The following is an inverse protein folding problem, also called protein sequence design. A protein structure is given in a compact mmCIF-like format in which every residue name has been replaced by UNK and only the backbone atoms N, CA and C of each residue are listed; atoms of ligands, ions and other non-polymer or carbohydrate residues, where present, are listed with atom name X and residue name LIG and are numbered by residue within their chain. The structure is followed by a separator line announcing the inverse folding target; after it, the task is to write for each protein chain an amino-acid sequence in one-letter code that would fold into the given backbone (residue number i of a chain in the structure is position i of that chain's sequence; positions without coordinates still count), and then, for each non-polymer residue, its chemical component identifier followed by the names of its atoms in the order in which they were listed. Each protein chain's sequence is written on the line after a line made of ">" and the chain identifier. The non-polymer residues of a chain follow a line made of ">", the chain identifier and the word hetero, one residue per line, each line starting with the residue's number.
data_IF_709082650112
#
_entry.id   IF_709082650112
#
_cell.length_a   1.000
_cell.length_b   1.000
_cell.length_c   1.000
_cell.angle_alpha   90.00
_cell.angle_beta   90.00
_cell.angle_gamma   90.00
#
_symmetry.space_group_name_H-M   'P 1'
#
loop_
_entity.id
_entity.type
_entity.pdbx_description
1 polymer ?
#
# COMPACT_ATOMS: atom_id res chain seq x y z
N UNK A 1 -36.52 12.80 -8.96
CA UNK A 1 -36.84 11.49 -7.89
C UNK A 1 -36.04 10.38 -8.18
N UNK A 2 -35.56 9.53 -8.84
CA UNK A 2 -34.78 8.41 -9.29
C UNK A 2 -33.56 8.30 -8.93
N UNK A 3 -32.95 9.82 -9.65
CA UNK A 3 -31.15 9.81 -9.50
C UNK A 3 -31.16 10.28 -7.83
N UNK A 4 -32.56 11.54 -7.26
CA UNK A 4 -31.78 11.55 -6.12
C UNK A 4 -31.92 9.95 -5.07
N UNK A 5 -32.76 9.35 -5.27
CA UNK A 5 -32.95 8.40 -4.10
C UNK A 5 -31.64 7.40 -4.24
N UNK A 6 -31.21 7.05 -5.67
CA UNK A 6 -29.89 6.46 -5.69
C UNK A 6 -28.58 7.32 -5.10
N UNK A 7 -28.73 8.58 -5.32
CA UNK A 7 -27.78 9.17 -4.85
C UNK A 7 -27.56 8.74 -3.09
N UNK A 8 -29.01 9.44 -2.54
CA UNK A 8 -28.62 9.13 -1.30
C UNK A 8 -28.95 7.69 -0.60
N UNK A 9 -28.97 6.54 -0.80
CA UNK A 9 -28.90 5.52 -1.22
C UNK A 9 -27.58 5.51 -0.84
N UNK A 10 -26.70 5.41 -2.29
CA UNK A 10 -25.29 5.15 -2.11
C UNK A 10 -24.23 6.45 -1.58
N UNK A 11 -24.95 7.29 -1.03
CA UNK A 11 -24.37 8.17 0.25
C UNK A 11 -24.00 7.60 1.55
N UNK A 12 -25.38 6.78 1.59
CA UNK A 12 -25.41 6.52 2.90
C UNK A 12 -24.43 5.06 3.39
N UNK A 13 -23.96 4.39 2.54
CA UNK A 13 -23.05 3.56 2.68
C UNK A 13 -21.68 3.85 2.66
N UNK A 14 -21.57 5.55 2.56
CA UNK A 14 -19.92 5.98 2.83
C UNK A 14 -20.04 5.95 4.52
N UNK A 15 -21.23 5.67 5.30
CA UNK A 15 -21.28 5.76 6.89
C UNK A 15 -19.98 5.21 7.37
N UNK A 16 -20.24 3.51 7.14
CA UNK A 16 -19.49 2.82 7.12
C UNK A 16 -17.56 2.58 7.14
N UNK A 17 -17.19 2.98 5.89
CA UNK A 17 -15.41 3.41 5.76
C UNK A 17 -15.24 4.30 6.63
N UNK A 18 -16.36 5.47 6.71
CA UNK A 18 -15.64 6.66 7.18
C UNK A 18 -15.50 6.10 8.71
N UNK A 19 -16.85 5.59 9.43
CA UNK A 19 -16.43 5.11 11.15
C UNK A 19 -14.97 4.43 10.96
N UNK A 20 -14.77 3.02 10.42
CA UNK A 20 -13.64 2.48 10.27
C UNK A 20 -12.36 2.85 9.98
N UNK A 21 -12.27 4.91 9.14
CA UNK A 21 -11.24 5.15 9.00
C UNK A 21 -10.58 5.89 10.33
N UNK A 22 -12.04 6.35 11.44
CA UNK A 22 -11.90 6.67 12.60
C UNK A 22 -11.49 5.70 13.64
N UNK A 23 -12.00 4.46 13.50
CA UNK A 23 -11.17 3.09 14.31
C UNK A 23 -10.31 3.03 13.91
N UNK A 24 -9.37 2.81 12.68
CA UNK A 24 -7.93 2.81 12.43
C UNK A 24 -6.62 4.13 13.35
N UNK A 25 -7.55 5.21 12.93
CA UNK A 25 -6.46 5.91 13.83
C UNK A 25 -6.46 6.07 15.03
N UNK A 26 -7.55 5.46 16.05
CA UNK A 26 -7.85 5.62 17.16
C UNK A 26 -6.77 4.12 17.51
N UNK A 27 -6.63 3.06 17.12
CA UNK A 27 -5.61 1.81 17.27
C UNK A 27 -4.52 2.57 16.68
N UNK A 28 -4.07 3.13 15.70
CA UNK A 28 -2.68 3.67 15.82
C UNK A 28 -2.25 4.96 16.70
N UNK A 29 -3.42 5.73 17.22
CA UNK A 29 -2.82 6.42 18.34
C UNK A 29 -2.43 5.83 19.71
N UNK A 30 -3.35 4.56 19.81
CA UNK A 30 -3.30 4.40 20.95
C UNK A 30 -1.95 3.61 21.07
N UNK A 31 -1.52 3.00 19.96
CA UNK A 31 -0.19 2.08 19.60
C UNK A 31 0.72 3.16 19.89
N UNK A 32 0.74 4.01 19.74
CA UNK A 32 1.84 5.13 19.23
C UNK A 32 1.64 5.82 20.60
N UNK A 33 0.55 5.72 21.46
CA UNK A 33 0.97 5.94 23.29
C UNK A 33 1.63 5.57 24.02
N UNK A 34 1.21 3.72 23.69
CA UNK A 34 2.17 2.44 24.10
C UNK A 34 3.63 2.51 24.20
N UNK A 35 3.92 3.03 22.84
CA UNK A 35 5.07 2.67 22.22
C UNK A 35 5.78 4.18 23.02
N UNK A 36 5.25 5.26 23.28
CA UNK A 36 6.04 6.25 24.27
C UNK A 36 6.32 6.02 25.69
N UNK A 37 5.18 5.13 25.73
CA UNK A 37 4.92 5.14 27.57
C UNK A 37 6.11 4.51 28.17
N UNK A 38 6.69 3.04 27.22
CA UNK A 38 7.83 2.16 26.71
C UNK A 38 9.48 3.18 27.85
N UNK A 39 9.24 3.94 27.40
CA UNK A 39 10.63 5.05 27.77
C UNK A 39 10.46 5.52 29.16
N UNK A 40 9.05 5.06 30.07
CA UNK A 40 9.22 5.73 31.22
C UNK A 40 8.71 3.88 32.46
N UNK A 41 9.38 3.03 31.57
CA UNK A 41 9.30 1.66 32.46
C UNK A 41 10.37 1.46 33.44
N UNK A 42 10.93 3.12 33.65
CA UNK A 42 11.58 2.45 35.27
C UNK A 42 10.36 3.39 36.55
N UNK A 43 9.17 3.78 36.08
CA UNK A 43 8.68 4.43 36.62
C UNK A 43 7.09 3.58 36.51
N UNK A 44 6.72 1.80 36.92
CA UNK A 44 5.86 1.16 36.01
C UNK A 44 4.57 1.94 36.55
N UNK A 45 4.57 2.64 37.92
CA UNK A 45 2.59 3.04 38.09
C UNK A 45 2.90 4.28 37.32
N UNK A 46 3.42 5.29 37.40
CA UNK A 46 3.53 6.53 36.27
C UNK A 46 3.12 6.24 35.24
N UNK A 47 3.72 5.24 34.27
CA UNK A 47 3.60 4.57 33.15
C UNK A 47 1.61 4.16 32.84
N UNK A 48 1.73 2.74 33.60
CA UNK A 48 0.27 2.83 33.71
C UNK A 48 -0.66 3.63 33.80
N UNK A 49 -0.35 4.50 34.67
CA UNK A 49 -1.44 5.84 34.85
C UNK A 49 -1.67 6.60 33.76
N UNK A 50 -0.08 7.33 33.02
CA UNK A 50 -0.32 7.72 32.09
C UNK A 50 -0.98 7.49 30.60
N UNK A 51 -0.67 6.00 30.75
CA UNK A 51 -1.45 5.34 29.19
C UNK A 51 -2.69 5.24 29.63
N UNK A 52 -3.08 4.97 30.64
CA UNK A 52 -4.96 4.75 30.81
C UNK A 52 -5.02 6.03 30.98
N UNK A 53 -4.82 7.09 31.48
CA UNK A 53 -5.47 8.93 31.32
C UNK A 53 -5.15 8.97 29.71
N UNK A 54 -4.51 9.37 29.30
CA UNK A 54 -4.44 9.43 27.97
C UNK A 54 -5.18 8.46 26.87
N UNK A 55 -5.29 7.06 26.76
CA UNK A 55 -6.38 6.24 26.02
C UNK A 55 -7.65 6.83 26.61
N UNK A 56 -8.00 6.54 28.35
CA UNK A 56 -9.40 7.39 28.69
C UNK A 56 -9.86 8.14 27.13
N UNK A 57 -8.62 9.63 27.28
CA UNK A 57 -8.98 10.71 26.80
C UNK A 57 -9.25 10.43 25.32
N UNK A 58 -8.44 9.93 24.56
CA UNK A 58 -8.95 9.13 23.15
C UNK A 58 -10.31 8.65 23.07
N UNK A 59 -10.48 7.65 23.71
CA UNK A 59 -11.77 7.17 23.82
C UNK A 59 -12.91 8.05 24.11
N UNK A 60 -12.69 8.93 24.40
CA UNK A 60 -13.79 9.94 24.69
C UNK A 60 -13.81 11.09 23.55
N UNK A 61 -12.78 10.94 22.82
CA UNK A 61 -12.24 11.40 21.31
C UNK A 61 -13.06 11.12 20.53
N UNK A 62 -13.12 9.84 20.43
CA UNK A 62 -13.75 8.71 19.51
C UNK A 62 -15.26 9.17 19.33
N UNK A 63 -15.84 9.08 20.74
CA UNK A 63 -17.15 8.97 20.64
C UNK A 63 -17.61 10.33 19.84
N UNK A 64 -17.14 11.96 20.24
CA UNK A 64 -17.28 13.04 19.23
C UNK A 64 -16.91 12.99 17.67
N UNK A 65 -15.99 12.54 17.85
CA UNK A 65 -15.26 12.20 16.03
C UNK A 65 -16.48 11.56 15.28
N UNK A 66 -16.87 10.44 15.97
CA UNK A 66 -17.89 9.62 15.13
C UNK A 66 -19.27 10.77 14.89
N UNK A 67 -19.50 10.71 16.07
CA UNK A 67 -20.76 11.90 15.84
C UNK A 67 -20.69 12.51 14.63
N UNK A 68 -19.75 13.79 15.04
CA UNK A 68 -19.35 14.85 13.40
C UNK A 68 -18.84 13.96 12.67
N UNK A 69 -18.42 12.90 12.08
CA UNK A 69 -18.39 12.44 10.64
C UNK A 69 -19.99 12.14 10.45
N UNK A 70 -20.52 11.27 11.06
CA UNK A 70 -21.81 10.71 10.56
C UNK A 70 -22.16 12.11 10.53
N UNK A 71 -22.51 13.24 10.97
CA UNK A 71 -23.15 14.46 10.59
C UNK A 71 -22.84 14.84 9.63
N UNK A 72 -21.22 14.93 9.14
CA UNK A 72 -21.57 15.34 7.95
C UNK A 72 -21.45 14.36 6.84
N UNK A 73 -21.70 13.73 6.76
CA UNK A 73 -22.24 12.24 5.85
C UNK A 73 -23.63 12.85 5.56
N UNK A 74 -24.17 13.08 6.80
CA UNK A 74 -26.15 13.36 7.06
C UNK A 74 -26.13 14.44 6.46
N UNK A 75 -25.41 15.62 6.42
CA UNK A 75 -25.64 16.86 5.67
C UNK A 75 -25.59 16.21 4.35
N UNK A 76 -24.62 15.31 3.35
CA UNK A 76 -24.80 15.27 1.86
C UNK A 76 -26.06 14.90 1.69
N UNK A 77 -26.96 13.92 2.56
CA UNK A 77 -27.67 13.62 2.44
C UNK A 77 -29.00 14.19 2.47
N UNK A 78 -28.88 15.29 3.29
CA UNK A 78 -29.90 16.37 3.93
C UNK A 78 -30.41 16.84 2.16
N UNK A 79 -29.17 17.42 1.49
CA UNK A 79 -29.68 18.22 0.23
C UNK A 79 -28.45 17.69 -0.92
N UNK A 80 -29.42 17.64 -2.20
CA UNK A 80 -28.37 17.24 -3.04
C UNK A 80 -28.03 18.26 -4.01
N UNK A 81 -27.12 19.30 -4.14
CA UNK A 81 -26.89 20.22 -4.65
C UNK A 81 -26.42 20.32 -6.52
N UNK A 82 -27.45 20.11 -6.68
CA UNK A 82 -27.35 19.99 -8.72
C UNK A 82 -26.87 21.38 -9.28
N UNK A 83 -26.34 22.69 -8.38
CA UNK A 83 -26.23 23.85 -9.13
C UNK A 83 -24.26 23.58 -9.29
N UNK A 84 -23.58 22.22 -8.68
CA UNK A 84 -22.32 22.16 -8.23
C UNK A 84 -21.36 22.72 -9.57
N UNK A 85 -20.37 23.00 -9.33
CA UNK A 85 -19.37 23.54 -11.06
C UNK A 85 -19.11 22.36 -11.36
N UNK A 86 -18.85 21.12 -10.80
CA UNK A 86 -18.51 20.08 -11.55
C UNK A 86 -19.15 19.04 -11.33
N UNK A 87 -20.41 19.41 -11.71
CA UNK A 87 -21.53 18.73 -11.70
C UNK A 87 -21.85 18.42 -13.72
N UNK A 88 -21.90 17.57 -13.97
CA UNK A 88 -22.16 17.96 -15.53
C UNK A 88 -23.65 18.50 -16.12
N UNK A 89 -24.54 17.86 -14.97
CA UNK A 89 -25.69 18.45 -15.70
C UNK A 89 -26.44 17.68 -16.45
N UNK A 90 -27.80 17.84 -16.68
CA UNK A 90 -29.02 16.99 -17.18
C UNK A 90 -28.46 16.64 -18.82
N UNK A 91 -28.16 17.88 -19.68
CA UNK A 91 -27.79 18.44 -20.84
C UNK A 91 -26.20 17.57 -21.32
N UNK A 92 -25.82 17.81 -20.57
CA UNK A 92 -24.21 16.93 -21.05
C UNK A 92 -24.23 15.59 -20.61
N UNK A 93 -25.29 14.81 -19.64
CA UNK A 93 -25.82 13.26 -19.34
C UNK A 93 -26.33 12.70 -20.98
N UNK A 94 -27.49 13.30 -21.31
CA UNK A 94 -27.55 13.60 -22.10
C UNK A 94 -27.03 13.27 -23.68
N UNK A 95 -26.09 14.07 -24.08
CA UNK A 95 -25.05 14.46 -24.88
C UNK A 95 -24.25 13.05 -24.92
N UNK A 96 -23.36 12.65 -23.90
CA UNK A 96 -22.45 11.30 -23.57
C UNK A 96 -23.34 10.13 -23.71
N UNK A 97 -24.54 9.92 -23.71
CA UNK A 97 -25.71 8.65 -23.49
C UNK A 97 -26.21 8.94 -25.54
N UNK A 98 -26.44 9.78 -25.52
CA UNK A 98 -26.45 10.03 -27.52
C UNK A 98 -25.30 9.83 -28.07
N UNK A 99 -24.36 9.99 -27.78
CA UNK A 99 -22.65 9.67 -28.29
C UNK A 99 -22.69 8.33 -28.33
N UNK A 100 -23.11 7.38 -26.76
CA UNK A 100 -22.64 5.95 -26.83
C UNK A 100 -23.74 5.32 -28.21
N UNK A 101 -25.29 5.89 -28.06
CA UNK A 101 -25.73 5.05 -29.59
C UNK A 101 -25.43 5.31 -30.86
N UNK A 102 -24.60 6.56 -30.97
CA UNK A 102 -24.12 6.51 -32.22
C UNK A 102 -23.27 4.95 -32.47
N UNK A 103 -22.43 4.89 -31.20
CA UNK A 103 -21.10 3.84 -31.22
C UNK A 103 -21.82 2.20 -31.32
N UNK A 104 -22.96 2.49 -31.47
CA UNK A 104 -23.72 0.63 -31.48
C UNK A 104 -24.40 0.46 -33.14
N UNK A 105 -23.51 1.49 -33.83
CA UNK A 105 -23.44 0.97 -35.49
C UNK A 105 -21.52 0.66 -34.65
N UNK A 106 -22.03 -0.61 -34.89
CA UNK A 106 -20.58 -1.45 -34.02
C UNK A 106 -19.79 -1.92 -35.44
N UNK A 107 -18.67 -0.90 -35.92
CA UNK A 107 -17.97 -1.38 -36.81
C UNK A 107 -16.82 -1.81 -36.30
N UNK A 108 -16.85 -2.15 -34.88
CA UNK A 108 -15.17 -3.04 -34.43
C UNK A 108 -14.95 -3.41 -33.04
N UNK A 109 -16.11 -3.35 -32.36
CA UNK A 109 -16.04 -3.69 -30.82
C UNK A 109 -15.98 -5.34 -30.60
N UNK A 110 -14.70 -6.28 -30.28
CA UNK A 110 -14.46 -7.42 -30.01
C UNK A 110 -15.69 -7.80 -29.05
N UNK A 111 -16.33 -9.04 -29.51
CA UNK A 111 -17.12 -9.63 -28.73
C UNK A 111 -16.36 -10.60 -28.19
N UNK A 112 -15.96 -11.31 -28.47
CA UNK A 112 -14.97 -12.61 -27.71
C UNK A 112 -13.73 -13.02 -28.05
N UNK A 113 -12.89 -13.16 -27.82
CA UNK A 113 -11.15 -13.35 -28.15
C UNK A 113 -10.86 -15.29 -27.58
N UNK A 114 -10.11 -16.04 -28.37
CA UNK A 114 -9.92 -17.14 -27.65
C UNK A 114 -9.73 -18.59 -28.84
N UNK A 115 -8.84 -18.91 -27.81
CA UNK A 115 -8.32 -20.85 -29.04
C UNK A 115 -9.30 -21.57 -29.42
N UNK A 116 -9.47 -21.65 -31.09
CA UNK A 116 -10.53 -22.69 -31.50
C UNK A 116 -9.64 -23.71 -32.31
N UNK A 117 -9.92 -24.96 -32.25
CA UNK A 117 -9.36 -25.63 -33.47
C UNK A 117 -9.44 -25.64 -35.10
N UNK A 118 -9.31 -25.31 -35.99
CA UNK A 118 -10.35 -25.65 -37.43
C UNK A 118 -9.95 -26.80 -37.95
N UNK A 119 -11.15 -28.29 -37.82
CA UNK A 119 -10.96 -29.37 -38.12
C UNK A 119 -11.01 -30.03 -39.53
N UNK A 120 -12.43 -29.40 -40.10
CA UNK A 120 -11.63 -29.40 -41.85
C UNK A 120 -10.69 -29.08 -42.95
N UNK A 121 -9.66 -28.62 -41.66
CA UNK A 121 -8.14 -28.46 -43.23
C UNK A 121 -7.76 -30.44 -43.51
N UNK A 122 -7.57 -30.55 -44.61
CA UNK A 122 -6.87 -31.81 -45.17
C UNK A 122 -5.62 -31.87 -44.63
N UNK A 123 -5.30 -33.24 -44.41
CA UNK A 123 -4.16 -34.02 -43.63
C UNK A 123 -3.27 -33.60 -44.89
N UNK A 124 -3.37 -33.32 -46.15
CA UNK A 124 -2.32 -33.20 -47.25
C UNK A 124 -1.98 -31.26 -46.75
N UNK A 125 -2.04 -30.42 -46.36
CA UNK A 125 -2.00 -28.87 -45.99
C UNK A 125 -1.91 -28.82 -44.32
N UNK A 126 -1.44 -29.64 -44.12
CA UNK A 126 -1.23 -29.49 -42.01
C UNK A 126 -1.99 -30.29 -41.41
N UNK A 127 -3.27 -30.46 -41.27
CA UNK A 127 -4.12 -31.69 -40.58
C UNK A 127 -5.04 -30.31 -39.59
N UNK A 128 -5.56 -30.71 -38.79
CA UNK A 128 -6.31 -29.61 -37.91
C UNK A 128 -5.37 -28.88 -36.75
N UNK A 129 -5.53 -27.75 -36.47
CA UNK A 129 -4.64 -26.87 -36.47
C UNK A 129 -5.34 -25.46 -35.22
N UNK A 130 -4.88 -25.22 -34.30
CA UNK A 130 -5.05 -24.75 -33.46
C UNK A 130 -4.85 -23.07 -34.13
N UNK A 131 -5.86 -22.20 -33.63
CA UNK A 131 -5.74 -20.47 -33.92
C UNK A 131 -6.46 -20.10 -32.74
N UNK A 132 -5.70 -18.60 -32.94
CA UNK A 132 -6.54 -17.77 -31.88
C UNK A 132 -7.43 -16.80 -32.40
N UNK A 133 -8.64 -16.80 -32.07
CA UNK A 133 -10.15 -16.33 -32.90
C UNK A 133 -10.42 -15.25 -32.20
N UNK A 134 -10.60 -13.88 -32.91
CA UNK A 134 -11.21 -12.66 -32.44
C UNK A 134 -12.49 -12.85 -33.29
N UNK A 135 -13.46 -12.84 -32.23
CA UNK A 135 -15.31 -12.48 -33.32
C UNK A 135 -15.22 -10.96 -32.59
N UNK A 136 -15.98 -10.37 -33.83
CA UNK A 136 -16.37 -8.94 -33.53
C UNK A 136 -17.79 -8.77 -33.98
N UNK A 137 -18.65 -7.85 -34.09
CA UNK A 137 -20.07 -7.76 -34.91
C UNK A 137 -20.23 -7.81 -36.14
N UNK A 138 -19.16 -7.34 -36.88
CA UNK A 138 -18.94 -7.57 -38.15
C UNK A 138 -17.82 -8.61 -39.12
N UNK A 139 -17.50 -9.04 -38.26
CA UNK A 139 -15.80 -10.04 -38.75
C UNK A 139 -15.42 -11.24 -37.64
N UNK A 140 -14.96 -12.53 -38.32
CA UNK A 140 -14.68 -13.30 -37.40
C UNK A 140 -12.91 -13.76 -37.88
N UNK A 141 -12.62 -13.11 -37.06
CA UNK A 141 -10.74 -13.02 -37.96
C UNK A 141 -10.07 -14.22 -36.54
N UNK A 142 -8.95 -14.64 -37.53
CA UNK A 142 -7.98 -15.56 -36.89
C UNK A 142 -6.57 -15.41 -36.99
N UNK A 143 -6.02 -15.75 -35.75
CA UNK A 143 -4.29 -15.63 -35.65
C UNK A 143 -3.62 -16.70 -35.92
N UNK A 144 -1.92 -16.59 -36.00
CA UNK A 144 -1.50 -17.70 -35.96
C UNK A 144 -1.36 -18.12 -34.15
N UNK A 145 -0.92 -16.68 -33.42
CA UNK A 145 -1.03 -17.00 -31.73
C UNK A 145 -1.40 -15.81 -31.01
N UNK A 146 -1.96 -15.53 -30.15
CA UNK A 146 -2.51 -14.74 -29.37
C UNK A 146 -1.57 -13.24 -29.21
N UNK A 147 -0.55 -12.63 -29.66
CA UNK A 147 0.22 -11.67 -30.31
C UNK A 147 -0.54 -10.91 -31.38
N UNK A 148 -1.95 -11.66 -32.03
CA UNK A 148 -1.96 -10.91 -32.61
C UNK A 148 -1.83 -10.19 -34.34
N UNK A 149 -0.23 -10.62 -34.67
CA UNK A 149 0.74 -9.83 -35.17
C UNK A 149 0.25 -11.00 -36.73
N UNK A 150 0.06 -11.92 -37.00
CA UNK A 150 -0.38 -12.21 -38.00
C UNK A 150 -1.72 -12.83 -37.80
N UNK A 151 -2.41 -11.91 -38.70
CA UNK A 151 -3.80 -12.46 -39.29
C UNK A 151 -3.98 -13.01 -40.55
N UNK A 152 -3.98 -14.62 -40.09
CA UNK A 152 -4.74 -15.64 -41.31
C UNK A 152 -5.64 -15.53 -42.07
N UNK A 153 -6.37 -14.91 -41.68
CA UNK A 153 -8.02 -14.87 -42.39
C UNK A 153 -8.84 -13.73 -41.77
N UNK A 154 -9.95 -13.20 -42.30
CA UNK A 154 -10.86 -12.73 -41.51
C UNK A 154 -12.39 -12.45 -42.60
N UNK A 155 -12.98 -13.07 -41.33
CA UNK A 155 -14.35 -14.13 -42.39
C UNK A 155 -15.47 -12.97 -42.31
N UNK A 156 -16.58 -11.78 -42.73
CA UNK A 156 -17.33 -11.40 -42.81
C UNK A 156 -18.61 -12.42 -42.09
N UNK A 157 -19.23 -11.49 -41.11
CA UNK A 157 -20.44 -12.89 -40.54
C UNK A 157 -21.34 -12.58 -40.88
N UNK A 158 -21.89 -11.84 -42.24
CA UNK A 158 -22.88 -11.69 -42.30
C UNK A 158 -23.33 -13.05 -43.52
N UNK A 159 -24.23 -13.18 -43.49
CA UNK A 159 -24.45 -14.38 -43.97
C UNK A 159 -24.39 -15.59 -44.00
N UNK A 160 -23.52 -15.93 -42.42
CA UNK A 160 -23.45 -17.16 -42.29
C UNK A 160 -24.66 -17.69 -40.91
N UNK A 161 -24.57 -19.02 -41.24
CA UNK A 161 -25.22 -19.32 -39.67
C UNK A 161 -24.63 -21.19 -39.35
N UNK A 162 -24.92 -21.22 -38.09
CA UNK A 162 -24.20 -22.31 -37.28
C UNK A 162 -25.01 -23.54 -37.14
N UNK A 163 -23.89 -24.58 -37.63
CA UNK A 163 -24.87 -25.99 -37.39
C UNK A 163 -24.03 -26.89 -36.54
N UNK A 164 -24.85 -27.76 -35.52
CA UNK A 164 -23.86 -28.82 -34.76
C UNK A 164 -23.33 -29.80 -35.77
N UNK A 165 -22.36 -30.78 -35.65
CA UNK A 165 -21.70 -31.75 -36.02
C UNK A 165 -21.66 -32.26 -35.48
N UNK A 166 -22.16 -33.38 -35.51
CA UNK A 166 -22.50 -34.98 -34.84
C UNK A 166 -20.96 -35.56 -34.18
N UNK A 167 -20.85 -35.46 -33.56
CA UNK A 167 -19.57 -36.19 -32.62
C UNK A 167 -18.79 -37.53 -33.44
N UNK A 168 -18.46 -37.31 -34.12
CA UNK A 168 -17.21 -38.81 -35.01
C UNK A 168 -16.78 -39.52 -33.30
N UNK A 169 -17.50 -41.12 -34.06
CA UNK A 169 -17.15 -42.06 -33.06
C UNK A 169 -15.59 -42.19 -32.38
N UNK A 170 -14.70 -41.46 -32.80
CA UNK A 170 -13.03 -41.39 -33.18
C UNK A 170 -12.82 -39.71 -32.79
N UNK A 171 -13.67 -39.35 -32.41
CA UNK A 171 -13.23 -37.34 -32.21
C UNK A 171 -13.62 -37.35 -30.56
N UNK A 172 -12.39 -36.84 -30.01
CA UNK A 172 -13.02 -36.30 -28.29
C UNK A 172 -13.25 -35.01 -28.17
N UNK A 173 -12.98 -34.12 -29.14
CA UNK A 173 -13.52 -32.74 -29.48
C UNK A 173 -15.05 -32.78 -29.78
N UNK A 174 -15.50 -31.28 -29.31
CA UNK A 174 -16.70 -30.98 -30.06
C UNK A 174 -16.63 -30.14 -31.00
N UNK A 175 -18.01 -30.41 -31.76
CA UNK A 175 -17.20 -29.45 -33.26
C UNK A 175 -18.66 -28.75 -33.48
N UNK A 176 -18.60 -27.47 -34.21
CA UNK A 176 -19.96 -26.85 -34.80
C UNK A 176 -19.16 -26.17 -35.93
N UNK A 177 -20.58 -25.64 -36.98
CA UNK A 177 -19.82 -25.68 -38.04
C UNK A 177 -20.22 -24.19 -38.62
N UNK A 178 -19.59 -23.31 -39.13
CA UNK A 178 -20.50 -22.26 -40.18
C UNK A 178 -20.33 -22.24 -41.14
N UNK A 179 -21.56 -22.05 -42.01
CA UNK A 179 -21.89 -21.97 -43.10
C UNK A 179 -22.44 -20.86 -43.82
N UNK A 180 -22.35 -20.55 -45.14
CA UNK A 180 -22.84 -19.13 -45.44
C UNK A 180 -24.10 -20.05 -46.18
N UNK A 181 -25.59 -19.14 -45.94
CA UNK A 181 -26.49 -19.55 -46.57
C UNK A 181 -26.80 -19.23 -47.79
N UNK A 182 -25.81 -18.56 -48.81
CA UNK A 182 -25.79 -18.26 -50.08
C UNK A 182 -24.92 -19.56 -51.36
N UNK A 183 -24.56 -20.67 -49.83
CA UNK A 183 -23.90 -21.36 -50.73
C UNK A 183 -22.43 -21.30 -51.27
N UNK A 184 -21.42 -19.79 -51.27
CA UNK A 184 -19.92 -19.49 -50.94
C UNK A 184 -19.63 -19.62 -50.24
N UNK A 185 -18.29 -20.46 -50.62
CA UNK A 185 -17.05 -20.84 -49.56
C UNK A 185 -17.11 -20.00 -49.10
N UNK A 186 -17.08 -20.55 -47.29
CA UNK A 186 -16.54 -19.82 -46.01
C UNK A 186 -15.12 -19.16 -46.02
N UNK A 187 -14.32 -20.81 -46.36
CA UNK A 187 -13.05 -20.34 -45.99
C UNK A 187 -12.01 -21.28 -47.37
N UNK A 188 -11.50 -20.71 -48.42
CA UNK A 188 -10.74 -21.58 -49.23
C UNK A 188 -11.77 -21.82 -50.28
N UNK A 189 -11.60 -23.38 -50.11
CA UNK A 189 -12.50 -24.32 -51.17
C UNK A 189 -13.56 -24.94 -50.45
N UNK A 190 -13.37 -24.72 -48.96
CA UNK A 190 -14.48 -25.43 -48.25
C UNK A 190 -15.47 -24.26 -47.48
N UNK A 191 -16.68 -25.26 -47.80
CA UNK A 191 -18.37 -24.52 -48.42
C UNK A 191 -18.77 -24.17 -46.41
N UNK A 192 -17.84 -25.29 -45.50
CA UNK A 192 -18.59 -24.63 -44.05
C UNK A 192 -16.61 -24.96 -43.47
N UNK A 193 -16.47 -23.96 -42.20
CA UNK A 193 -15.68 -23.72 -41.52
C UNK A 193 -15.91 -24.64 -40.64
N UNK A 194 -15.47 -25.51 -39.84
CA UNK A 194 -15.72 -26.28 -38.51
C UNK A 194 -14.61 -26.23 -37.60
N UNK A 195 -15.20 -25.70 -36.53
CA UNK A 195 -14.47 -25.25 -35.41
C UNK A 195 -14.65 -25.84 -34.14
N UNK A 196 -13.59 -26.36 -33.45
CA UNK A 196 -13.49 -27.22 -32.35
C UNK A 196 -13.04 -26.91 -31.21
N UNK A 197 -13.67 -27.22 -30.37
CA UNK A 197 -13.07 -27.10 -28.58
C UNK A 197 -12.66 -28.46 -28.37
N UNK A 198 -11.95 -28.62 -26.78
CA UNK A 198 -11.94 -30.18 -25.63
C UNK A 198 -13.35 -29.54 -25.00
N UNK A 199 -14.17 -28.56 -24.56
CA UNK A 199 -14.92 -28.44 -23.50
C UNK A 199 -16.40 -28.42 -24.61
N UNK A 200 -17.49 -28.75 -24.25
CA UNK A 200 -18.43 -28.04 -24.43
C UNK A 200 -19.15 -27.40 -23.91
N UNK A 201 -19.24 -26.61 -22.73
CA UNK A 201 -18.87 -25.75 -22.41
C UNK A 201 -18.47 -23.92 -22.82
N UNK A 202 -17.25 -24.35 -23.37
CA UNK A 202 -16.24 -23.35 -23.92
C UNK A 202 -17.16 -23.47 -25.69
N UNK A 203 -17.45 -24.26 -26.52
CA UNK A 203 -18.65 -24.87 -27.67
C UNK A 203 -19.97 -23.65 -27.39
N UNK A 204 -20.46 -23.52 -26.27
CA UNK A 204 -21.65 -23.51 -26.05
C UNK A 204 -21.51 -21.50 -25.95
N UNK A 205 -20.26 -21.58 -24.95
CA UNK A 205 -20.10 -20.43 -24.87
C UNK A 205 -19.63 -19.15 -25.88
N UNK A 206 -18.88 -19.89 -27.19
CA UNK A 206 -18.82 -19.56 -28.37
C UNK A 206 -19.95 -19.24 -29.30
N UNK A 207 -20.99 -20.38 -29.23
CA UNK A 207 -22.25 -20.40 -29.72
C UNK A 207 -22.77 -18.61 -28.94
N UNK A 208 -23.02 -18.81 -27.82
CA UNK A 208 -23.14 -17.89 -27.78
C UNK A 208 -22.89 -16.42 -27.97
N UNK A 209 -22.14 -16.50 -28.11
CA UNK A 209 -21.08 -14.99 -28.75
C UNK A 209 -21.45 -14.78 -30.32
N UNK A 210 -21.58 -15.84 -31.01
CA UNK A 210 -21.50 -15.97 -32.36
C UNK A 210 -23.51 -15.18 -32.62
N UNK A 211 -24.31 -15.71 -31.32
CA UNK A 211 -25.77 -15.28 -31.41
C UNK A 211 -25.65 -13.65 -31.07
N UNK A 212 -25.05 -13.48 -30.28
CA UNK A 212 -24.84 -12.28 -29.96
C UNK A 212 -23.99 -11.12 -31.42
N UNK A 213 -23.62 -11.85 -32.00
CA UNK A 213 -22.78 -11.03 -33.20
C UNK A 213 -24.06 -11.22 -34.43
N UNK A 214 -25.20 -11.76 -34.42
CA UNK A 214 -26.38 -11.86 -34.83
C UNK A 214 -25.96 -13.78 -36.37
N UNK A 215 -25.35 -14.32 -35.87
CA UNK A 215 -25.48 -15.60 -36.29
C UNK A 215 -25.86 -16.65 -35.64
N UNK A 216 -27.26 -17.47 -36.61
CA UNK A 216 -28.14 -17.78 -35.71
C UNK A 216 -28.02 -19.48 -36.09
N UNK A 217 -28.29 -20.22 -35.68
CA UNK A 217 -28.50 -21.44 -35.53
C UNK A 217 -29.23 -21.78 -36.51
N UNK A 218 -29.10 -22.89 -37.40
CA UNK A 218 -30.09 -23.37 -38.47
C UNK A 218 -30.82 -23.97 -37.49
N UNK A 219 -32.18 -23.50 -37.76
CA UNK A 219 -33.79 -24.19 -37.31
C UNK A 219 -33.99 -25.14 -37.98
N UNK A 220 -33.97 -26.44 -37.68
CA UNK A 220 -34.30 -27.82 -38.03
C UNK A 220 -35.78 -27.37 -38.03
N UNK A 221 -36.73 -27.65 -39.39
CA UNK A 221 -37.90 -27.83 -39.74
C UNK A 221 -38.38 -28.49 -39.11
N UNK A 222 -38.23 -29.11 -38.11
CA UNK A 222 -38.85 -30.05 -37.23
C UNK A 222 -39.39 -29.37 -35.98
N UNK A 223 -38.93 -28.41 -35.21
CA UNK A 223 -39.62 -27.50 -34.12
C UNK A 223 -40.20 -26.05 -34.38
N UNK A 224 -41.17 -26.09 -35.46
CA UNK A 224 -41.74 -24.79 -35.82
C UNK A 224 -43.42 -25.22 -34.90
N UNK A 225 -43.87 -25.84 -34.58
CA UNK A 225 -45.24 -25.72 -33.53
C UNK A 225 -44.98 -25.99 -32.07
N UNK A 226 -44.04 -25.55 -31.16
CA UNK A 226 -43.74 -25.63 -30.10
C UNK A 226 -43.15 -24.41 -29.33
N UNK A 227 -42.90 -23.41 -29.94
CA UNK A 227 -42.23 -22.67 -29.59
C UNK A 227 -42.78 -20.83 -29.90
N UNK A 228 -44.19 -21.07 -29.42
CA UNK A 228 -45.08 -19.73 -29.65
C UNK A 228 -45.40 -19.28 -28.45
N UNK A 229 -44.14 -19.61 -27.86
CA UNK A 229 -44.40 -19.28 -26.32
C UNK A 229 -43.56 -17.86 -25.33
N UNK A 230 -42.49 -17.67 -26.05
CA UNK A 230 -41.10 -17.13 -25.29
C UNK A 230 -40.37 -16.69 -26.26
N UNK A 231 -41.09 -15.42 -26.88
CA UNK A 231 -40.59 -14.22 -27.65
C UNK A 231 -40.39 -13.03 -27.03
N UNK A 232 -40.52 -12.91 -25.54
CA UNK A 232 -41.01 -11.81 -24.58
C UNK A 232 -40.42 -11.29 -23.71
N UNK A 233 -38.98 -11.90 -23.93
CA UNK A 233 -38.03 -11.68 -22.56
C UNK A 233 -37.17 -10.82 -22.49
N UNK A 234 -37.01 -10.63 -24.19
CA UNK A 234 -35.73 -9.13 -24.36
C UNK A 234 -36.12 -7.97 -24.77
N UNK A 235 -37.37 -7.12 -25.04
CA UNK A 235 -37.44 -6.40 -25.54
C UNK A 235 -37.41 -4.94 -24.29
N UNK A 236 -36.27 -4.86 -23.95
CA UNK A 236 -35.97 -3.78 -23.00
C UNK A 236 -36.52 -2.26 -23.65
N UNK A 237 -37.23 -1.59 -23.78
CA UNK A 237 -37.49 -0.44 -23.96
C UNK A 237 -36.11 0.52 -24.55
N UNK A 238 -35.74 0.66 -26.03
CA UNK A 238 -34.41 1.96 -25.93
C UNK A 238 -34.77 2.97 -25.22
N UNK A 239 -35.96 3.44 -25.11
CA UNK A 239 -35.99 4.77 -24.19
C UNK A 239 -35.54 4.50 -22.83
N UNK A 240 -36.60 3.53 -22.22
CA UNK A 240 -35.94 3.10 -20.76
C UNK A 240 -34.10 2.68 -20.54
N UNK A 241 -33.58 1.76 -21.84
CA UNK A 241 -32.34 2.06 -21.75
C UNK A 241 -31.68 3.75 -21.83
N UNK A 242 -31.47 4.35 -22.38
CA UNK A 242 -31.64 5.47 -22.33
C UNK A 242 -31.48 6.52 -20.79
N UNK A 243 -32.44 6.34 -21.04
CA UNK A 243 -33.08 7.01 -19.61
C UNK A 243 -31.95 6.19 -18.38
N UNK A 244 -32.08 5.16 -18.09
CA UNK A 244 -31.53 4.37 -17.61
C UNK A 244 -29.38 4.64 -17.42
N UNK A 245 -28.99 4.87 -18.38
CA UNK A 245 -28.15 5.58 -19.01
C UNK A 245 -27.46 7.02 -18.47
N UNK A 246 -28.63 7.70 -19.16
CA UNK A 246 -28.51 9.37 -18.52
C UNK A 246 -28.59 9.32 -16.76
N UNK A 247 -29.35 8.71 -16.07
CA UNK A 247 -28.98 8.54 -14.17
C UNK A 247 -28.29 7.82 -14.01
N UNK A 248 -27.80 6.91 -14.70
CA UNK A 248 -26.16 6.61 -14.10
C UNK A 248 -25.14 7.61 -14.34
N UNK A 249 -24.60 8.30 -15.89
CA UNK A 249 -23.96 9.42 -16.04
C UNK A 249 -24.02 10.21 -14.32
N UNK A 250 -25.21 11.07 -14.64
CA UNK A 250 -25.56 11.61 -13.48
C UNK A 250 -25.50 11.25 -12.01
N UNK A 251 -25.49 10.12 -11.39
CA UNK A 251 -25.07 9.14 -10.21
C UNK A 251 -24.00 9.00 -9.80
N UNK A 252 -22.80 9.15 -11.20
CA UNK A 252 -21.46 8.84 -11.09
C UNK A 252 -20.69 10.24 -10.68
N UNK A 253 -21.36 11.49 -11.76
CA UNK A 253 -20.71 12.59 -11.46
C UNK A 253 -21.26 12.90 -10.08
N UNK A 254 -22.53 13.24 -9.84
CA UNK A 254 -22.39 13.88 -8.46
C UNK A 254 -21.77 12.85 -7.05
N UNK A 255 -21.66 11.43 -7.09
CA UNK A 255 -21.13 10.66 -6.22
C UNK A 255 -19.23 11.18 -6.14
N UNK A 256 -18.82 11.46 -7.50
CA UNK A 256 -17.08 12.19 -7.57
C UNK A 256 -16.92 12.71 -6.79
N UNK A 257 -17.98 13.82 -6.69
CA UNK A 257 -18.01 15.44 -6.01
C UNK A 257 -17.98 14.61 -4.22
N UNK A 258 -19.00 13.77 -4.03
CA UNK A 258 -19.17 13.65 -2.59
C UNK A 258 -17.93 12.97 -2.03
N UNK A 259 -17.26 11.60 -3.36
CA UNK A 259 -16.36 11.08 -2.91
C UNK A 259 -14.98 12.31 -2.75
N UNK A 260 -14.88 13.33 -3.73
CA UNK A 260 -13.85 14.05 -2.93
C UNK A 260 -14.21 15.13 -2.23
N UNK A 261 -15.38 15.35 -1.67
CA UNK A 261 -15.79 16.28 -0.29
C UNK A 261 -15.08 15.28 0.66
N UNK A 262 -15.98 14.33 0.95
CA UNK A 262 -15.74 13.03 1.87
C UNK A 262 -14.11 13.16 2.48
N UNK A 263 -13.10 12.84 1.40
CA UNK A 263 -12.02 12.05 0.81
C UNK A 263 -10.92 13.40 1.61
N UNK A 264 -11.31 14.24 1.37
CA UNK A 264 -10.72 16.04 2.30
C UNK A 264 -11.09 16.12 3.58
N UNK A 265 -12.64 16.13 4.25
CA UNK A 265 -13.12 16.62 4.71
C UNK A 265 -12.92 15.83 6.15
N UNK A 266 -13.02 14.18 5.87
CA UNK A 266 -12.81 12.97 7.05
C UNK A 266 -11.56 13.41 7.64
N UNK A 267 -9.89 13.43 6.93
CA UNK A 267 -9.25 13.52 7.68
C UNK A 267 -8.97 14.65 8.35
N UNK A 268 -9.76 15.74 7.82
CA UNK A 268 -9.28 17.03 8.72
C UNK A 268 -10.24 17.12 9.71
N UNK A 269 -11.57 16.48 9.94
CA UNK A 269 -12.29 16.09 11.22
C UNK A 269 -11.62 15.45 11.92
N UNK A 270 -11.08 14.28 11.76
CA UNK A 270 -10.39 13.20 12.81
C UNK A 270 -8.80 14.02 13.27
N UNK A 271 -8.02 15.05 12.34
CA UNK A 271 -6.93 15.40 12.76
C UNK A 271 -7.27 16.73 13.58
N UNK A 272 -8.58 17.16 13.52
CA UNK A 272 -8.65 18.48 14.28
C UNK A 272 -9.42 17.91 15.88
N UNK A 273 -10.42 17.14 15.98
CA UNK A 273 -11.29 16.91 17.10
C UNK A 273 -10.30 15.76 17.65
N UNK A 274 -9.69 14.78 17.21
CA UNK A 274 -8.75 13.69 17.67
C UNK A 274 -7.36 14.19 18.25
N UNK A 275 -6.70 13.91 16.76
CA UNK A 275 -5.00 14.48 17.11
C UNK A 275 -5.03 14.96 17.70
N UNK A 276 -5.48 17.06 17.15
CA UNK A 276 -4.45 17.46 17.85
C UNK A 276 -5.29 18.44 19.26
N UNK A 277 -6.87 17.24 19.22
CA UNK A 277 -6.72 17.75 20.90
C UNK A 277 -6.24 16.94 21.80
N UNK A 278 -5.82 15.44 20.88
CA UNK A 278 -5.06 14.76 22.39
C UNK A 278 -3.62 15.08 22.48
N UNK A 279 -2.87 15.83 21.41
CA UNK A 279 -1.98 16.43 21.41
C UNK A 279 -1.95 17.52 22.38
N UNK A 280 -2.72 18.38 22.55
CA UNK A 280 -2.90 19.65 23.43
C UNK A 280 -3.72 19.42 24.68
N UNK A 281 -4.37 17.67 24.84
CA UNK A 281 -4.11 17.39 26.09
C UNK A 281 -3.29 17.38 27.10
N UNK A 282 -2.38 16.47 26.35
CA UNK A 282 -1.04 15.82 26.63
C UNK A 282 -0.40 16.86 27.13
N UNK A 283 -0.12 18.37 26.51
CA UNK A 283 0.67 18.90 26.55
C UNK A 283 0.01 20.35 27.94
N UNK A 284 -1.05 20.29 28.51
CA UNK A 284 -1.56 21.38 28.82
C UNK A 284 -2.50 20.63 29.92
N UNK A 285 -3.06 19.35 29.72
CA UNK A 285 -3.84 18.99 31.20
C UNK A 285 -3.39 17.57 31.82
N UNK A 286 -2.87 16.37 31.19
CA UNK A 286 -2.50 15.70 31.72
C UNK A 286 -1.50 15.74 33.01
N UNK A 287 -0.20 16.73 33.24
CA UNK A 287 0.20 16.56 33.76
C UNK A 287 -0.62 17.14 35.11
N UNK A 288 -1.62 17.92 35.25
CA UNK A 288 -2.86 18.51 36.01
C UNK A 288 -3.50 17.44 36.56
N UNK A 289 -3.80 16.28 35.72
CA UNK A 289 -4.28 15.09 35.85
C UNK A 289 -3.72 13.92 36.85
N UNK A 290 -2.53 13.73 36.34
CA UNK A 290 -1.19 12.58 37.09
C UNK A 290 -1.24 13.89 38.59
N UNK A 291 -0.88 14.44 38.94
CA UNK A 291 -1.39 15.41 40.24
C UNK A 291 -2.27 15.05 40.86
N UNK A 292 -3.51 15.08 40.61
CA UNK A 292 -4.96 15.07 40.77
C UNK A 292 -5.04 13.00 41.26
N UNK A 293 -3.90 12.42 40.93
CA UNK A 293 -4.60 11.16 40.90
C UNK A 293 -4.06 10.41 42.04
N UNK A 294 -3.88 11.05 43.08
CA UNK A 294 -3.56 10.58 44.64
C UNK A 294 -2.45 10.76 44.96
N UNK A 295 -1.68 9.45 45.83
CA UNK A 295 -0.44 9.61 46.23
C UNK A 295 0.79 9.68 45.43
N UNK A 296 1.51 10.73 44.94
CA UNK A 296 2.60 10.97 44.42
C UNK A 296 4.00 10.05 44.62
N UNK A 297 3.77 9.59 45.77
CA UNK A 297 5.20 8.78 46.12
C UNK A 297 4.79 7.15 45.56
N UNK A 298 3.71 6.98 45.18
CA UNK A 298 3.49 5.39 44.85
C UNK A 298 3.13 5.38 43.36
N UNK A 299 3.10 6.48 42.80
CA UNK A 299 2.91 6.84 41.11
C UNK A 299 4.69 6.76 40.57
N UNK A 300 5.35 7.73 41.74
CA UNK A 300 6.52 7.43 41.24
C UNK A 300 7.73 6.46 42.20
N UNK A 301 7.58 5.15 42.11
CA UNK A 301 8.11 3.78 42.75
C UNK A 301 8.53 3.71 41.85
N UNK A 302 10.40 3.10 42.26
CA UNK A 302 10.92 2.76 41.20
C UNK A 302 10.37 1.07 40.73
N UNK A 303 10.92 0.86 39.34
CA UNK A 303 11.08 -0.42 39.24
C UNK A 303 11.65 -1.75 40.30
N UNK A 304 11.34 -2.61 40.66
CA UNK A 304 11.90 -3.94 41.29
C UNK A 304 13.82 -3.88 40.12
N UNK A 305 14.00 -3.73 39.05
CA UNK A 305 14.90 -4.37 38.51
C UNK A 305 15.73 -2.83 38.23
N UNK A 306 15.20 -1.52 38.42
CA UNK A 306 15.81 -0.46 38.16
C UNK A 306 16.57 -0.25 39.73
N UNK A 307 15.92 -0.24 41.24
CA UNK A 307 16.10 -0.25 42.86
C UNK A 307 17.12 -1.31 42.50
N UNK A 308 17.36 -2.31 42.05
CA UNK A 308 18.88 -3.90 41.95
C UNK A 308 19.82 -2.86 41.49
N UNK A 309 19.75 -2.53 40.18
CA UNK A 309 20.37 -1.89 39.36
C UNK A 309 21.19 -0.45 40.58
N UNK A 310 20.32 0.24 40.70
CA UNK A 310 20.78 1.58 41.98
C UNK A 310 21.63 0.88 43.04
N UNK A 311 21.37 -0.16 43.51
CA UNK A 311 21.63 -0.96 44.64
C UNK A 311 23.49 -1.56 44.29
N UNK A 312 23.22 -1.96 42.87
CA UNK A 312 24.37 -3.02 42.61
C UNK A 312 25.93 -1.66 42.13
N UNK A 313 25.19 -0.46 41.41
CA UNK A 313 26.03 0.72 40.80
C UNK A 313 26.77 1.20 42.48
N UNK A 314 25.56 1.48 43.65
CA UNK A 314 26.14 2.51 44.79
C UNK A 314 26.89 1.52 45.65
N UNK A 315 27.13 -0.09 45.65
CA UNK A 315 28.23 -1.00 45.83
C UNK A 315 29.18 -1.01 45.09
N UNK A 316 29.00 -1.18 43.82
CA UNK A 316 30.54 -0.47 43.03
C UNK A 316 31.06 0.68 43.42
N UNK A 317 30.27 1.55 43.09
CA UNK A 317 30.99 2.61 44.01
C UNK A 317 31.50 3.04 45.26
N UNK A 318 31.28 2.39 46.11
CA UNK A 318 31.70 2.24 47.62
C UNK A 318 33.01 1.52 47.45
N UNK A 319 32.78 0.28 46.73
CA UNK A 319 34.17 -0.30 46.82
C UNK A 319 35.33 0.27 45.53
N UNK A 320 35.08 1.29 44.49
CA UNK A 320 35.54 2.21 43.62
C UNK A 320 36.28 3.15 44.78
N UNK A 321 35.66 3.53 45.85
CA UNK A 321 36.06 4.50 46.21
C UNK A 321 37.32 3.92 47.94
N UNK A 322 36.54 2.85 48.15
CA UNK A 322 37.68 2.38 48.93
C UNK A 322 39.19 1.62 48.47
N UNK A 323 38.90 1.37 47.17
CA UNK A 323 39.80 1.00 46.34
C UNK A 323 41.26 2.24 46.39
N UNK A 324 40.68 3.35 45.96
CA UNK A 324 41.47 4.23 45.83
C UNK A 324 42.32 4.99 46.83
N UNK A 325 40.84 4.54 48.03
CA UNK A 325 41.60 5.34 49.57
C UNK A 325 42.72 4.38 50.06
N UNK A 326 42.56 2.79 49.39
CA UNK A 326 44.00 2.01 49.90
C UNK A 326 44.82 2.25 49.22
N UNK A 327 44.98 2.92 47.47
CA UNK A 327 46.11 3.23 46.69
C UNK A 327 46.54 4.34 47.46
N UNK A 328 45.85 5.27 47.68
CA UNK A 328 46.21 6.84 48.37
C UNK A 328 46.91 6.22 49.63
N UNK A 329 46.89 5.46 50.35
CA UNK A 329 47.22 5.01 51.89
C UNK A 329 48.52 4.41 51.45
N UNK A 330 49.00 3.51 50.34
CA UNK A 330 50.25 3.32 49.66
C UNK A 330 50.96 4.08 49.28
N UNK A 331 50.56 4.62 48.32
CA UNK A 331 51.43 5.68 47.95
C UNK A 331 51.84 6.98 48.98
N UNK A 332 51.17 7.00 49.85
CA UNK A 332 52.00 7.71 51.33
C UNK A 332 52.64 6.97 52.65
N UNK A 333 52.40 5.92 52.37
CA UNK A 333 52.82 5.48 53.84
C UNK A 333 54.32 4.29 53.21
N UNK A 334 54.30 4.48 51.60
CA UNK A 334 55.54 3.25 51.54
C UNK A 334 56.63 3.91 51.19
N UNK A 335 57.78 3.84 52.17
CA UNK A 335 58.88 4.35 52.04
C UNK A 335 60.17 3.00 50.85
N UNK A 336 60.44 4.29 50.02
CA UNK A 336 61.35 3.44 48.98
C UNK A 336 62.88 3.50 49.58
N UNK A 337 63.14 2.50 49.86
CA UNK A 337 64.78 2.65 50.03
C UNK A 337 65.48 2.66 48.87
N UNK A 338 66.75 3.67 48.92
CA UNK A 338 67.49 3.55 47.79
C UNK A 338 68.19 2.51 47.89
N UNK A 339 68.50 2.17 46.50
CA UNK A 339 69.50 0.99 46.45
C UNK A 339 70.53 0.92 47.25
N UNK A 340 71.57 0.31 47.78
CA UNK A 340 73.04 0.16 48.67
C UNK A 340 73.79 0.74 47.27
N UNK A 341 74.91 1.38 47.93
CA UNK A 341 75.71 1.73 46.83
C UNK A 341 76.62 0.72 46.21
N UNK A 342 77.06 0.23 44.98
CA UNK A 342 77.83 -1.00 44.50
C UNK A 342 78.92 -0.93 45.63
N UNK A 343 79.26 -2.40 45.31
CA UNK A 343 80.33 -2.61 46.27
C UNK A 343 81.65 -2.93 45.95
N UNK A 344 82.68 -2.59 46.81
CA UNK A 344 83.58 -2.26 45.41
C UNK A 344 84.93 -3.54 45.81
N UNK A 345 84.91 -4.48 44.89
CA UNK A 345 85.51 -5.64 44.69
C UNK A 345 87.10 -5.49 44.82
N UNK A 346 87.86 -4.51 45.25
CA UNK A 346 88.62 -4.63 45.15
C UNK A 346 90.04 -5.73 46.04
N UNK A 347 89.44 -6.20 47.24
CA UNK A 347 89.80 -7.11 47.75
C UNK A 347 90.40 -8.80 47.40
N UNK A 348 89.59 -8.88 45.74
CA UNK A 348 89.78 -10.10 45.00
C UNK A 348 90.58 -10.01 44.05
N UNK A 349 91.85 -9.61 44.13
CA UNK A 349 93.03 -8.99 43.74
C UNK A 349 94.31 -9.51 44.59
N UNK A 350 94.67 -10.29 45.32
CA UNK A 350 96.10 -10.38 45.67
C UNK A 350 95.84 -11.97 45.97
N UNK A 351 96.60 -12.78 44.77
CA UNK A 351 97.63 -14.03 44.47
C UNK A 351 97.45 -14.27 43.40
N UNK A 352 98.56 -14.09 42.63
CA UNK A 352 99.21 -14.99 41.59
C UNK A 352 99.35 -15.65 41.16
N UNK A 353 98.99 -16.58 39.70
CA UNK A 353 100.27 -16.96 38.75
C UNK A 353 99.22 -17.36 37.52
N UNK A 354 100.11 -16.62 36.27
CA UNK A 354 99.39 -16.21 35.38
C UNK A 354 99.48 -17.54 34.03
N UNK A 355 98.04 -17.32 33.36
CA UNK A 355 98.16 -18.40 31.91
C UNK A 355 97.07 -17.49 31.06
N UNK A 356 97.18 -17.18 29.55
CA UNK A 356 96.03 -17.54 28.73
C UNK A 356 94.90 -16.68 28.76
N UNK A 357 95.40 -15.28 28.39
CA UNK A 357 95.05 -14.66 26.80
C UNK A 357 93.83 -14.62 26.41
N UNK A 358 92.69 -14.06 26.24
CA UNK A 358 91.30 -14.32 26.14
C UNK A 358 90.81 -12.86 26.27
N UNK A 359 90.77 -11.77 25.47
CA UNK A 359 90.14 -10.27 25.75
C UNK A 359 89.69 -9.42 24.13
N UNK A 360 88.52 -8.88 24.32
CA UNK A 360 88.00 -8.38 23.05
C UNK A 360 87.29 -9.15 22.64
N UNK A 361 85.66 -8.48 22.20
CA UNK A 361 85.52 -7.42 22.71
C UNK A 361 83.61 -8.00 22.12
N UNK A 362 82.74 -7.14 22.87
CA UNK A 362 81.16 -6.54 22.91
C UNK A 362 80.26 -7.24 22.81
N UNK A 363 79.23 -6.55 23.73
CA UNK A 363 77.69 -7.28 23.88
C UNK A 363 76.67 -7.05 22.73
N UNK A 364 75.67 -7.36 22.43
CA UNK A 364 74.34 -7.71 23.73
C UNK A 364 73.17 -8.43 23.90
N UNK A 365 72.35 -8.57 24.84
CA UNK A 365 71.00 -9.03 25.04
C UNK A 365 70.26 -9.90 24.20
N UNK A 366 69.69 -10.68 25.39
CA UNK A 366 68.04 -11.57 25.09
C UNK A 366 67.76 -12.40 26.25
N UNK A 367 66.65 -11.77 26.44
CA UNK A 367 65.31 -12.38 27.47
C UNK A 367 65.15 -14.09 26.87
N UNK A 368 64.25 -14.78 28.21
CA UNK A 368 64.14 -15.79 27.91
C UNK A 368 62.38 -16.17 28.28
N UNK A 369 61.77 -16.23 27.49
CA UNK A 369 60.20 -16.91 27.60
C UNK A 369 60.21 -18.60 27.73
N UNK A 370 59.37 -18.62 28.86
CA UNK A 370 58.61 -20.09 28.71
C UNK A 370 57.43 -20.04 29.49
N UNK A 371 55.93 -20.45 28.58
CA UNK A 371 54.99 -21.36 29.31
C UNK A 371 55.03 -22.45 29.71
N UNK A 372 53.97 -23.33 29.94
CA UNK A 372 52.71 -23.46 29.30
C UNK A 372 51.39 -23.44 30.18
N UNK A 373 49.88 -23.07 29.19
CA UNK A 373 48.81 -23.89 29.12
C UNK A 373 47.91 -24.03 30.02
N UNK A 374 46.51 -23.93 30.25
CA UNK A 374 45.40 -24.50 29.93
C UNK A 374 44.19 -23.03 29.86
N UNK A 375 42.92 -23.59 28.34
CA UNK A 375 41.87 -22.94 28.21
C UNK A 375 40.69 -23.76 28.58
N UNK A 376 39.71 -23.13 28.37
CA UNK A 376 38.89 -22.57 27.47
C UNK A 376 37.41 -21.08 27.31
N UNK A 377 37.69 -20.61 26.03
CA UNK A 377 36.79 -19.34 25.66
C UNK A 377 35.51 -20.03 25.09
N UNK A 378 34.19 -19.36 24.39
CA UNK A 378 34.38 -17.95 23.71
C UNK A 378 32.97 -17.19 23.71
N UNK A 379 34.07 -16.10 24.43
CA UNK A 379 32.77 -14.73 23.77
C UNK A 379 32.94 -14.38 22.04
N UNK A 380 31.98 -13.97 21.19
CA UNK A 380 32.01 -14.17 19.92
C UNK A 380 32.08 -12.18 19.53
N UNK A 381 33.21 -12.37 18.86
CA UNK A 381 33.40 -11.05 17.23
C UNK A 381 33.82 -12.10 15.96
N UNK A 382 32.50 -11.35 15.40
CA UNK A 382 32.29 -11.56 13.86
C UNK A 382 34.13 -11.20 12.86
N UNK A 383 34.04 -11.93 11.90
CA UNK A 383 35.24 -11.58 10.46
C UNK A 383 35.01 -10.77 9.25
N UNK A 384 35.38 -10.77 8.77
CA UNK A 384 35.69 -9.34 7.34
C UNK A 384 35.27 -10.12 6.22
N UNK A 385 34.44 -9.46 5.61
CA UNK A 385 33.87 -10.03 3.75
C UNK A 385 35.01 -10.00 2.88
N UNK A 386 34.47 -11.19 1.70
CA UNK A 386 35.52 -11.05 0.15
C UNK A 386 35.06 -10.16 -0.97
N UNK A 387 35.70 -9.93 -1.94
CA UNK A 387 35.33 -9.18 -2.97
C UNK A 387 34.51 -9.12 -3.52
N UNK A 388 34.04 -7.43 -4.18
CA UNK A 388 33.36 -7.22 -5.29
C UNK A 388 33.58 -7.35 -6.62
N UNK A 389 32.76 -8.28 -7.72
CA UNK A 389 33.12 -7.68 -8.85
C UNK A 389 32.31 -6.54 -9.54
N UNK A 390 33.00 -5.81 -10.50
CA UNK A 390 32.72 -4.65 -10.93
C UNK A 390 31.75 -3.97 -11.93
N UNK A 391 31.40 -2.96 -11.92
CA UNK A 391 31.59 -1.83 -12.99
C UNK A 391 29.54 -1.82 -13.86
N UNK A 392 29.20 -0.77 -13.15
CA UNK A 392 28.58 0.16 -14.21
C UNK A 392 28.00 1.62 -13.47
N UNK A 393 28.48 2.64 -13.94
CA UNK A 393 28.47 4.13 -13.28
C UNK A 393 26.67 4.45 -13.33
N UNK A 394 26.42 4.69 -12.47
CA UNK A 394 25.14 5.50 -12.61
C UNK A 394 25.45 6.72 -12.22
N UNK A 395 24.50 7.61 -13.01
CA UNK A 395 24.94 8.96 -13.18
C UNK A 395 24.80 10.11 -11.54
N UNK A 396 25.25 10.76 -11.16
CA UNK A 396 25.11 11.72 -10.05
C UNK A 396 23.90 13.13 -9.95
N UNK A 397 23.41 13.22 -8.67
CA UNK A 397 22.19 14.12 -9.24
C UNK A 397 23.17 15.39 -9.79
N UNK A 398 22.27 16.13 -10.39
CA UNK A 398 22.57 17.31 -11.05
C UNK A 398 22.85 18.28 -10.36
N UNK A 399 24.18 19.19 -10.06
CA UNK A 399 24.78 20.01 -9.01
C UNK A 399 23.39 21.97 -8.90
N UNK A 400 23.90 21.86 -7.82
CA UNK A 400 22.91 23.19 -7.32
C UNK A 400 23.65 24.37 -7.68
N UNK A 401 22.78 24.95 -8.41
CA UNK A 401 23.17 26.55 -9.12
C UNK A 401 23.69 27.47 -7.63
N UNK A 402 24.66 28.29 -8.30
CA UNK A 402 25.47 29.23 -7.22
C UNK A 402 24.18 30.31 -6.69
N UNK A 403 24.79 30.43 -5.45
CA UNK A 403 23.66 31.61 -4.38
C UNK A 403 23.72 33.28 -5.70
N UNK A 404 22.87 33.59 -5.43
CA UNK A 404 22.51 34.81 -5.62
C UNK A 404 21.83 35.87 -4.96
N UNK A 405 22.21 37.59 -4.49
CA UNK A 405 21.84 37.99 -3.15
C UNK A 405 20.15 38.21 -2.80
N UNK A 406 19.99 38.36 -2.09
CA UNK A 406 18.69 38.50 -1.22
C UNK A 406 17.83 39.28 -1.68
N UNK A 407 16.53 39.37 -2.23
CA UNK A 407 16.10 40.53 -2.01
C UNK A 407 15.29 40.78 -1.07
N UNK A 408 15.22 41.57 -0.39
CA UNK A 408 14.07 42.29 0.62
C UNK A 408 13.28 42.00 1.00
N UNK A 409 12.42 42.05 2.19
CA UNK A 409 10.78 41.49 2.62
C UNK A 409 10.05 42.78 1.56
N UNK A 410 8.97 42.42 1.37
CA UNK A 410 8.11 43.53 0.63
C UNK A 410 7.27 44.51 1.91
N UNK A 411 6.86 45.70 1.18
CA UNK A 411 6.42 46.41 1.72
C UNK A 411 4.50 46.73 1.54
N UNK A 412 4.49 46.73 3.55
CA UNK A 412 3.11 46.71 3.07
C UNK A 412 2.28 47.69 2.76
N UNK A 413 1.03 47.41 1.59
CA UNK A 413 0.18 48.43 0.97
C UNK A 413 -0.26 49.11 2.62
N UNK A 414 -0.34 50.82 2.42
CA UNK A 414 -1.21 51.19 3.39
C UNK A 414 -2.88 51.74 2.95
N UNK A 415 -3.50 50.70 4.40
CA UNK A 415 -4.56 50.67 4.60
C UNK A 415 -5.79 52.47 3.93
N UNK A 416 -6.61 52.31 3.59
CA UNK A 416 -7.45 53.85 3.38
C UNK A 416 -8.15 53.78 4.49
N UNK A 417 -8.72 54.62 5.35
CA UNK A 417 -9.06 55.18 6.40
C UNK A 417 -10.81 54.57 6.29
N UNK A 418 -11.09 53.88 7.24
CA UNK A 418 -12.30 53.10 7.61
C UNK A 418 -13.19 53.95 8.56
N UNK A 419 -13.89 54.58 8.60
CA UNK A 419 -15.40 55.15 9.76
C UNK A 419 -15.27 54.76 10.21
N UNK A 420 -15.39 54.92 11.92
CA UNK A 420 -15.92 53.87 12.53
C UNK A 420 -17.45 53.39 12.06
N UNK A 421 -17.83 52.15 12.93
CA UNK A 421 -18.99 51.54 12.67
C UNK A 421 -20.37 52.61 13.83
N UNK A 422 -21.74 52.60 12.97
CA UNK A 422 -22.54 53.07 14.04
C UNK A 422 -23.08 52.18 15.22
N UNK A 423 -23.15 52.86 16.35
CA UNK A 423 -23.84 51.81 17.41
C UNK A 423 -24.70 51.15 17.24
N UNK A 424 -24.93 50.44 18.43
CA UNK A 424 -26.00 49.54 18.49
C UNK A 424 -26.94 50.13 19.24
N UNK A 425 -28.21 50.52 19.23
CA UNK A 425 -29.13 50.78 20.72
C UNK A 425 -29.52 49.68 21.74
N UNK A 426 -29.31 50.53 22.59
CA UNK A 426 -30.17 49.93 23.65
C UNK A 426 -31.17 49.67 24.29
N UNK A 427 -31.80 48.13 24.00
CA UNK A 427 -33.24 48.33 24.82
C UNK A 427 -33.03 48.47 25.78
N UNK A 428 -34.00 49.95 26.10
CA UNK A 428 -34.94 50.51 27.14
C UNK A 428 -36.25 50.88 26.47
N UNK A 429 -37.46 50.50 27.32
CA UNK A 429 -38.59 51.71 26.55
C UNK A 429 -39.36 50.35 25.47
N UNK A 430 -40.09 49.60 25.51
CA UNK A 430 -41.32 49.77 25.30
C UNK A 430 -42.02 47.87 25.97
#
# INVERSE_FOLDING_TARGET
>A
MAFETIVKRLTAQIKEPCQKCVDMVITELVNTVRQCTQKLAQYPMLREEMERIVTQHIRDRESRTKDQVMLLIDIELAYVNTNHEDFIGFANAQQKSSQMSKKKVAGNQVIRKGWLTINNISIMKGGAKEYWFVLTAETLSWYKDDEEKEKKYMLPVDNLKLKDIEKSFMSSKHIFALFNTEHRNVYKDYRQLELASESQEEVDSWKASFLRAGVYPERSVAEVEESSGDGHIHSMDPQLERQVEIVRNLVDSYLAIIHRTVRDLIPKTIMHLMVNNTKEFIHADLLAQLYSCGDQNSLMEESQEQATHRDEMLRMYHALREGLHIIGDISTSTITTSMPPPVDDSWLQVTGMPSGRRSSSQSPSVAPCRSPMSSPTPQRRAPPGPPRPGGRAAPGPPGRPAVSPDPGPPSVPSRPNRAPPPGVPRYSDY
#
